data_IF_443461783763
#
_entry.id   IF_443461783763
#
_cell.length_a   1.000
_cell.length_b   1.000
_cell.length_c   1.000
_cell.angle_alpha   90.00
_cell.angle_beta   90.00
_cell.angle_gamma   90.00
#
_symmetry.space_group_name_H-M   'P 1'
#
loop_
_entity.id
_entity.type
_entity.pdbx_description
1 polymer ?
#
# COMPACT_ATOMS: atom_id res chain seq x y z
N UNK A 1 -1.68 -9.41 -13.07
CA UNK A 1 -2.88 -8.76 -12.27
C UNK A 1 -3.11 -7.63 -12.55
N UNK A 2 -4.73 -7.42 -11.97
CA UNK A 2 -5.45 -6.22 -12.03
C UNK A 2 -5.53 -5.41 -10.79
N UNK A 3 -5.43 -4.10 -10.71
CA UNK A 3 -5.76 -3.65 -9.42
C UNK A 3 -7.10 -2.85 -10.06
N UNK A 4 -7.80 -3.21 -8.84
CA UNK A 4 -9.68 -2.96 -8.70
C UNK A 4 -9.50 -1.51 -8.33
N UNK A 5 -10.49 -0.65 -8.20
CA UNK A 5 -10.52 0.98 -7.56
C UNK A 5 -11.75 1.17 -7.56
N UNK A 6 -12.82 0.58 -6.66
CA UNK A 6 -13.90 0.71 -6.51
C UNK A 6 -13.81 2.13 -5.55
N UNK A 7 -14.70 3.13 -5.15
CA UNK A 7 -15.49 3.94 -4.69
C UNK A 7 -16.39 3.81 -4.06
N UNK A 8 -16.45 3.86 -2.49
CA UNK A 8 -18.20 4.07 -1.89
C UNK A 8 -19.01 5.08 -2.63
N UNK A 9 -20.40 5.14 -2.47
CA UNK A 9 -21.42 5.83 -3.11
C UNK A 9 -22.58 5.96 -1.59
N UNK A 10 -23.25 6.86 -1.94
CA UNK A 10 -24.11 7.00 -0.47
C UNK A 10 -25.41 6.20 -0.71
N UNK A 11 -25.81 5.65 0.36
CA UNK A 11 -26.54 4.73 0.90
C UNK A 11 -26.55 3.22 0.42
N UNK A 12 -24.90 2.69 0.13
CA UNK A 12 -24.67 1.92 -0.07
C UNK A 12 -25.41 0.37 0.50
N UNK A 13 -25.87 -0.71 -0.08
CA UNK A 13 -26.72 -1.39 0.48
C UNK A 13 -25.96 -3.20 0.16
N UNK A 14 -26.26 -3.91 0.91
CA UNK A 14 -25.70 -5.48 0.96
C UNK A 14 -25.62 -5.87 -0.47
N UNK A 15 -26.47 -5.35 -1.47
CA UNK A 15 -26.85 -6.05 -2.75
C UNK A 15 -25.95 -5.02 -3.76
N UNK A 16 -25.55 -4.13 -2.85
CA UNK A 16 -24.83 -3.16 -4.00
C UNK A 16 -22.84 -3.41 -4.19
N UNK A 17 -22.66 -3.96 -2.32
CA UNK A 17 -21.44 -4.79 -2.13
C UNK A 17 -21.19 -6.24 -3.05
N UNK A 18 -22.39 -6.38 -3.39
CA UNK A 18 -22.35 -8.49 -4.08
C UNK A 18 -22.17 -8.04 -5.55
N UNK A 19 -22.95 -7.04 -5.77
CA UNK A 19 -22.57 -6.41 -7.16
C UNK A 19 -21.56 -5.76 -7.66
N UNK A 20 -20.88 -4.90 -6.79
CA UNK A 20 -19.42 -4.69 -6.89
C UNK A 20 -18.34 -5.91 -6.93
N UNK A 21 -18.35 -6.51 -6.18
CA UNK A 21 -17.93 -8.04 -6.11
C UNK A 21 -18.33 -8.80 -7.25
N UNK A 22 -19.33 -9.19 -7.48
CA UNK A 22 -19.91 -9.45 -8.71
C UNK A 22 -18.95 -9.25 -10.00
N UNK A 23 -19.01 -8.30 -10.06
CA UNK A 23 -18.55 -7.30 -11.62
C UNK A 23 -16.95 -7.51 -10.89
N UNK A 24 -15.87 -7.96 -10.17
CA UNK A 24 -14.43 -8.14 -10.11
C UNK A 24 -14.69 -9.49 -9.90
N UNK A 25 -15.36 -10.39 -9.74
CA UNK A 25 -15.10 -11.87 -9.91
C UNK A 25 -15.01 -12.28 -11.67
N UNK A 26 -14.11 -13.48 -11.70
CA UNK A 26 -13.50 -13.81 -12.67
C UNK A 26 -12.45 -13.23 -13.64
N UNK A 27 -12.09 -12.11 -13.01
CA UNK A 27 -10.80 -11.44 -13.67
C UNK A 27 -9.66 -11.67 -12.79
N UNK A 28 -8.44 -11.30 -13.33
CA UNK A 28 -7.55 -11.67 -12.82
C UNK A 28 -6.80 -10.31 -11.11
N UNK A 29 -7.69 -10.47 -10.36
CA UNK A 29 -7.62 -8.86 -9.69
C UNK A 29 -6.88 -9.81 -8.41
N UNK A 30 -5.84 -9.14 -7.84
CA UNK A 30 -5.12 -9.62 -6.69
C UNK A 30 -5.40 -8.22 -5.73
N UNK A 31 -5.31 -7.22 -6.03
CA UNK A 31 -5.45 -5.93 -5.23
C UNK A 31 -6.71 -5.06 -5.56
N UNK A 32 -7.17 -4.34 -4.27
CA UNK A 32 -8.38 -3.35 -3.91
C UNK A 32 -7.62 -2.21 -3.30
N UNK A 33 -7.28 -1.29 -4.24
CA UNK A 33 -7.43 0.48 -3.62
C UNK A 33 -8.28 1.43 -3.62
N UNK A 34 -9.04 1.25 -2.77
CA UNK A 34 -10.48 2.49 -2.44
C UNK A 34 -9.80 3.71 -3.40
N UNK A 35 -11.12 4.04 -4.06
CA UNK A 35 -10.88 5.54 -4.25
C UNK A 35 -11.96 6.06 -4.14
N UNK A 36 -11.88 7.60 -3.40
CA UNK A 36 -12.45 8.24 -2.93
C UNK A 36 -12.42 8.43 -0.82
N UNK A 37 -12.74 9.11 -0.10
CA UNK A 37 -12.85 9.81 1.13
C UNK A 37 -13.06 8.46 1.88
N UNK A 38 -13.98 7.64 1.31
CA UNK A 38 -14.15 6.41 1.86
C UNK A 38 -14.15 5.21 1.28
N UNK A 39 -13.76 3.93 1.81
CA UNK A 39 -14.03 2.56 1.65
C UNK A 39 -15.36 1.78 1.04
N UNK A 40 -15.75 1.20 0.48
CA UNK A 40 -16.85 0.56 0.26
C UNK A 40 -17.46 -0.25 1.36
N UNK A 41 -18.64 0.39 1.66
CA UNK A 41 -19.56 -0.07 2.41
C UNK A 41 -19.54 0.61 3.99
N UNK A 42 -18.61 1.46 3.94
CA UNK A 42 -18.85 2.11 5.14
C UNK A 42 -19.94 3.11 5.35
N UNK A 43 -20.72 3.57 6.60
CA UNK A 43 -20.46 3.19 8.02
C UNK A 43 -21.22 1.92 8.22
N UNK A 44 -21.50 1.17 7.58
CA UNK A 44 -22.75 -0.36 8.37
C UNK A 44 -22.08 -1.26 7.93
N UNK A 45 -22.05 -1.43 6.65
CA UNK A 45 -21.46 -2.98 5.68
C UNK A 45 -20.23 -3.70 5.39
N UNK A 46 -18.86 -2.63 6.71
CA UNK A 46 -17.75 -3.34 6.42
C UNK A 46 -17.47 -4.41 6.87
N UNK A 47 -18.36 -5.21 7.18
CA UNK A 47 -18.26 -6.35 7.65
C UNK A 47 -18.80 -7.46 6.15
N UNK A 48 -19.17 -6.65 5.75
CA UNK A 48 -20.25 -7.68 4.27
C UNK A 48 -19.05 -7.60 3.30
N UNK A 49 -17.88 -6.05 3.01
CA UNK A 49 -16.87 -6.10 1.98
C UNK A 49 -15.76 -6.92 2.77
N UNK A 50 -15.65 -6.55 4.44
CA UNK A 50 -14.22 -7.58 4.63
C UNK A 50 -14.74 -9.00 4.16
N UNK A 51 -15.91 -9.90 4.42
CA UNK A 51 -16.20 -11.11 3.96
C UNK A 51 -15.74 -11.56 2.63
N UNK A 52 -15.89 -10.06 1.55
CA UNK A 52 -16.21 -10.89 -0.14
C UNK A 52 -14.61 -10.51 0.00
N UNK A 53 -13.90 -9.51 0.67
CA UNK A 53 -12.41 -9.82 0.12
C UNK A 53 -11.90 -10.79 0.56
N UNK A 54 -12.05 -11.44 2.05
CA UNK A 54 -11.41 -12.77 2.58
C UNK A 54 -11.94 -14.01 1.51
N UNK A 55 -13.06 -14.22 1.05
CA UNK A 55 -13.88 -15.11 -0.06
C UNK A 55 -12.72 -14.99 -1.22
N UNK A 56 -12.45 -13.60 -1.43
CA UNK A 56 -11.70 -13.65 -2.83
C UNK A 56 -10.36 -13.46 -2.94
N UNK A 57 -9.93 -13.82 -1.40
CA UNK A 57 -8.61 -13.26 -1.06
C UNK A 57 -7.94 -12.38 -2.16
N UNK A 58 -8.54 -11.29 -1.94
CA UNK A 58 -7.65 -9.63 -2.09
C UNK A 58 -7.12 -9.50 -1.29
N UNK A 59 -5.89 -8.50 -2.11
CA UNK A 59 -4.63 -8.23 -0.73
C UNK A 59 -5.45 -6.70 -0.95
N UNK A 60 -5.73 -6.09 0.34
CA UNK A 60 -6.65 -4.19 0.16
C UNK A 60 -4.95 -3.19 0.20
N UNK A 61 -4.99 -2.64 -0.92
CA UNK A 61 -4.12 -1.92 -1.28
C UNK A 61 -4.28 -0.35 -0.32
N UNK A 62 -3.07 0.03 0.81
CA UNK A 62 -3.18 1.70 1.62
C UNK A 62 -2.05 1.93 1.32
N UNK A 63 -3.29 3.63 0.29
CA UNK A 63 -2.02 4.22 -0.14
C UNK A 63 -1.38 5.45 0.89
N UNK A 64 0.28 5.46 0.62
CA UNK A 64 0.77 6.21 1.93
C UNK A 64 0.80 7.23 1.74
N UNK A 65 0.58 8.40 2.83
CA UNK A 65 0.50 9.65 2.90
C UNK A 65 1.65 10.37 1.85
N UNK A 66 1.75 11.23 1.53
CA UNK A 66 3.08 12.00 1.44
C UNK A 66 4.09 11.98 3.02
N UNK A 67 3.75 11.78 3.65
CA UNK A 67 4.43 12.85 4.72
C UNK A 67 4.83 11.56 5.65
N UNK A 68 4.79 10.23 4.81
CA UNK A 68 5.07 9.15 4.86
C UNK A 68 4.64 8.17 6.47
N UNK A 69 4.68 8.65 7.54
CA UNK A 69 4.74 7.83 8.96
C UNK A 69 2.86 7.23 8.82
N UNK A 70 2.02 7.85 7.58
CA UNK A 70 0.85 7.63 7.62
C UNK A 70 0.16 6.69 6.52
N UNK A 71 -0.75 6.87 6.43
CA UNK A 71 -2.23 6.24 4.92
C UNK A 71 -3.01 7.97 4.70
N UNK A 72 -3.26 7.70 3.13
CA UNK A 72 -4.02 8.68 3.01
C UNK A 72 -5.61 8.17 3.79
N UNK A 73 -6.07 9.44 4.23
CA UNK A 73 -7.31 9.02 5.02
C UNK A 73 -8.36 9.00 4.26
N UNK A 74 -8.96 7.82 4.06
CA UNK A 74 -10.28 7.19 3.98
C UNK A 74 -11.00 6.73 5.24
N UNK A 75 -12.44 6.95 5.45
CA UNK A 75 -13.21 6.68 6.33
C UNK A 75 -13.14 5.26 5.97
N UNK A 76 -13.07 3.97 7.12
CA UNK A 76 -13.22 2.96 7.22
C UNK A 76 -11.98 1.70 7.11
N UNK A 77 -10.90 2.86 6.38
CA UNK A 77 -9.92 1.75 5.69
C UNK A 77 -9.19 1.25 6.96
N UNK A 78 -8.90 1.64 8.41
CA UNK A 78 -7.92 0.68 9.45
C UNK A 78 -8.91 -0.41 9.50
N UNK A 79 -10.25 0.35 9.90
CA UNK A 79 -10.99 -0.89 10.53
C UNK A 79 -11.35 -2.34 9.59
N UNK A 80 -11.38 -1.91 8.21
CA UNK A 80 -11.52 -2.65 6.65
C UNK A 80 -9.96 -3.54 7.40
N UNK A 81 -8.83 -2.95 7.19
CA UNK A 81 -7.62 -3.61 7.37
C UNK A 81 -7.50 -4.51 8.66
N UNK A 82 -8.03 -4.14 9.40
CA UNK A 82 -8.65 -5.05 10.72
C UNK A 82 -9.47 -6.42 10.22
N UNK A 83 -10.67 -6.56 9.55
CA UNK A 83 -11.72 -7.08 9.62
C UNK A 83 -10.81 -8.37 8.43
N UNK A 84 -9.82 -7.63 7.59
CA UNK A 84 -9.66 -8.69 6.72
C UNK A 84 -8.26 -9.39 7.30
N UNK A 85 -7.79 -9.07 8.47
CA UNK A 85 -6.86 -9.34 9.16
C UNK A 85 -5.55 -8.96 8.46
N UNK A 86 -5.39 -7.86 8.52
CA UNK A 86 -4.02 -7.22 7.92
C UNK A 86 -3.75 -7.87 6.48
N UNK A 87 -4.77 -8.61 5.77
CA UNK A 87 -4.20 -9.15 4.29
C UNK A 87 -3.83 -7.91 3.48
N UNK A 88 -3.52 -6.45 3.98
CA UNK A 88 -2.86 -5.74 3.21
C UNK A 88 -1.25 -5.09 2.80
N UNK A 89 -1.33 -4.17 2.04
CA UNK A 89 -0.27 -3.89 1.31
C UNK A 89 0.00 -2.62 1.40
N UNK A 90 0.98 -2.15 1.80
CA UNK A 90 1.58 -0.42 1.09
C UNK A 90 1.56 -0.42 0.22
N UNK A 91 0.86 0.64 -0.49
CA UNK A 91 1.02 1.48 -1.62
C UNK A 91 1.39 2.74 -2.13
N UNK A 92 2.82 2.81 -2.37
CA UNK A 92 3.02 4.08 -2.85
C UNK A 92 2.86 4.43 -4.45
N UNK A 93 2.66 6.60 -4.35
CA UNK A 93 2.47 6.78 -5.61
C UNK A 93 3.71 7.76 -5.81
N UNK A 94 3.93 8.62 -6.96
CA UNK A 94 4.73 9.33 -7.00
C UNK A 94 3.29 10.58 -7.24
N UNK A 95 3.58 11.41 -6.08
CA UNK A 95 2.65 13.16 -6.31
C UNK A 95 2.90 13.58 -7.88
N UNK A 96 1.97 13.72 -8.59
CA UNK A 96 1.40 14.15 -9.88
C UNK A 96 1.93 15.10 -9.93
N UNK A 97 2.34 16.41 -8.91
CA UNK A 97 3.35 17.82 -9.24
C UNK A 97 4.98 17.64 -9.12
N UNK A 98 5.12 16.18 -8.34
CA UNK A 98 6.84 16.06 -8.35
C UNK A 98 7.09 15.23 -9.52
N UNK A 99 6.14 14.71 -10.24
CA UNK A 99 6.31 13.29 -11.73
C UNK A 99 6.61 14.15 -12.63
N UNK A 100 5.98 15.50 -12.77
CA UNK A 100 6.09 16.48 -13.69
C UNK A 100 7.17 16.99 -14.27
N UNK A 101 7.54 17.34 -13.20
CA UNK A 101 9.67 17.49 -12.96
C UNK A 101 10.58 16.82 -13.12
N UNK A 102 9.85 15.63 -12.91
CA UNK A 102 10.99 14.36 -12.87
C UNK A 102 11.61 13.96 -14.20
N UNK A 103 12.88 13.48 -14.67
CA UNK A 103 13.56 12.67 -15.50
C UNK A 103 12.83 11.31 -15.47
N UNK A 104 13.02 10.66 -16.55
CA UNK A 104 12.52 9.24 -16.29
C UNK A 104 13.51 8.63 -15.10
N UNK A 105 14.59 8.98 -15.52
CA UNK A 105 15.81 8.55 -14.54
C UNK A 105 15.60 8.56 -12.96
N UNK A 106 15.28 9.88 -12.72
CA UNK A 106 14.85 10.02 -11.42
C UNK A 106 13.55 9.87 -11.02
N UNK A 107 12.72 9.30 -11.77
CA UNK A 107 11.65 8.56 -11.52
C UNK A 107 11.84 7.07 -11.23
N UNK A 108 12.52 6.30 -11.72
CA UNK A 108 13.36 4.98 -11.85
C UNK A 108 13.71 4.77 -10.38
N UNK A 109 14.60 6.02 -10.45
CA UNK A 109 15.78 5.51 -8.59
C UNK A 109 14.37 5.74 -7.61
N UNK A 110 13.48 6.92 -7.97
CA UNK A 110 12.53 6.75 -6.71
C UNK A 110 11.75 5.70 -6.34
N UNK A 111 11.46 5.00 -7.42
CA UNK A 111 10.53 3.54 -7.35
C UNK A 111 11.23 2.98 -6.55
N UNK A 112 12.41 2.60 -6.63
CA UNK A 112 13.65 1.58 -6.33
C UNK A 112 13.83 1.88 -4.65
N UNK A 113 13.95 3.22 -4.52
CA UNK A 113 14.66 3.68 -3.20
C UNK A 113 13.75 3.21 -1.89
N UNK A 114 11.99 3.85 -3.07
CA UNK A 114 10.56 3.61 -2.06
C UNK A 114 10.39 2.21 -1.79
N UNK A 115 10.63 1.10 -2.86
CA UNK A 115 10.61 0.16 -2.14
C UNK A 115 11.43 -0.56 -1.47
N UNK A 116 13.05 -0.53 -1.80
CA UNK A 116 13.79 -0.83 -0.60
C UNK A 116 13.52 -0.51 1.25
N UNK A 117 13.46 1.10 0.27
CA UNK A 117 13.43 1.47 2.50
C UNK A 117 12.54 1.46 2.72
N UNK A 118 11.07 1.70 2.38
CA UNK A 118 9.66 2.16 3.00
C UNK A 118 8.59 0.55 2.94
N UNK A 119 8.93 -0.63 2.22
CA UNK A 119 8.86 -1.71 1.98
C UNK A 119 7.20 -1.85 1.62
N UNK A 120 7.23 -0.57 0.34
CA UNK A 120 6.00 -0.76 -0.88
C UNK A 120 6.23 -2.12 -1.13
N UNK A 121 4.80 -2.42 -1.15
CA UNK A 121 4.29 -3.95 -2.28
C UNK A 121 3.76 -3.66 -3.53
N UNK A 122 3.13 -2.33 -3.53
CA UNK A 122 2.42 -1.81 -4.99
C UNK A 122 2.65 -0.34 -5.39
N UNK A 123 3.06 -0.55 -6.35
CA UNK A 123 3.59 0.80 -7.04
C UNK A 123 1.97 1.19 -8.05
N UNK A 124 1.27 1.99 -7.46
CA UNK A 124 0.64 2.60 -7.95
C UNK A 124 1.19 3.83 -9.10
N UNK A 125 1.49 3.57 -10.43
CA UNK A 125 2.24 4.06 -11.82
C UNK A 125 1.39 4.74 -12.34
N UNK A 126 1.54 6.39 -12.44
CA UNK A 126 0.67 7.29 -12.77
C UNK A 126 1.78 7.53 -14.48
N UNK A 127 1.13 7.71 -15.44
CA UNK A 127 1.58 7.67 -16.86
C UNK A 127 2.55 9.55 -16.82
N UNK A 128 3.09 9.54 -17.50
CA UNK A 128 3.88 11.09 -18.05
C UNK A 128 2.88 11.91 -18.63
N UNK A 129 2.23 12.44 -18.48
CA UNK A 129 1.47 13.55 -19.24
C UNK A 129 1.93 14.49 -20.58
N UNK A 130 3.22 14.66 -20.50
CA UNK A 130 3.87 15.09 -21.73
C UNK A 130 5.43 14.04 -21.79
N UNK A 131 5.52 14.24 -23.02
CA UNK A 131 6.76 13.32 -23.54
C UNK A 131 8.03 14.30 -23.36
N UNK A 132 8.89 13.40 -23.01
CA UNK A 132 10.34 13.82 -22.53
C UNK A 132 10.90 14.27 -23.84
N UNK A 133 11.75 14.67 -23.85
CA UNK A 133 13.23 14.85 -24.85
C UNK A 133 13.49 13.99 -25.88
N UNK A 134 12.99 13.77 -27.11
CA UNK A 134 13.55 13.11 -28.56
C UNK A 134 12.70 12.13 -28.08
N UNK A 135 11.35 11.92 -27.38
CA UNK A 135 10.43 10.97 -27.56
C UNK A 135 9.34 11.21 -27.67
N UNK A 136 8.19 10.49 -28.09
CA UNK A 136 6.49 10.67 -28.37
C UNK A 136 6.23 10.44 -26.93
N UNK A 137 5.16 10.92 -26.57
CA UNK A 137 4.54 10.33 -25.24
C UNK A 137 4.43 9.21 -25.45
N UNK A 138 3.73 7.81 -26.62
CA UNK A 138 4.02 7.01 -25.98
C UNK A 138 5.64 6.06 -25.58
N UNK A 139 5.98 7.01 -26.33
CA UNK A 139 7.61 6.05 -25.76
C UNK A 139 8.06 6.23 -24.83
N UNK A 140 7.59 7.60 -24.04
CA UNK A 140 8.47 7.90 -22.76
C UNK A 140 7.54 7.43 -21.71
N UNK A 141 5.83 7.06 -21.83
CA UNK A 141 5.52 6.22 -21.10
C UNK A 141 6.13 4.49 -21.14
N UNK A 142 6.02 4.16 -22.51
CA UNK A 142 6.51 3.01 -22.82
C UNK A 142 7.96 2.42 -21.82
N UNK A 143 9.43 3.52 -22.23
CA UNK A 143 10.43 3.48 -21.77
C UNK A 143 10.17 3.71 -19.86
N UNK A 144 9.24 4.29 -19.74
CA UNK A 144 9.30 4.70 -17.99
C UNK A 144 8.85 3.13 -17.73
N UNK A 145 7.75 2.69 -17.94
CA UNK A 145 6.99 1.49 -17.44
C UNK A 145 8.07 0.09 -17.43
N UNK A 146 8.33 -0.08 -18.54
CA UNK A 146 9.47 -1.08 -18.61
C UNK A 146 10.71 -0.73 -18.03
N UNK A 147 11.58 0.83 -17.81
CA UNK A 147 12.13 1.19 -16.95
C UNK A 147 12.16 0.71 -15.40
N UNK A 148 11.00 0.63 -15.08
CA UNK A 148 10.83 0.65 -13.56
C UNK A 148 10.40 -0.99 -13.10
N UNK A 149 9.98 -1.72 -14.19
CA UNK A 149 10.00 -3.04 -14.16
C UNK A 149 11.30 -3.59 -13.97
N UNK A 150 12.33 -3.41 -15.22
CA UNK A 150 13.51 -4.06 -15.39
C UNK A 150 14.63 -3.58 -14.01
N UNK A 151 14.74 -2.12 -13.68
CA UNK A 151 15.64 -1.46 -12.51
C UNK A 151 15.49 -2.64 -11.47
N UNK A 152 13.95 -3.18 -11.08
CA UNK A 152 13.25 -3.51 -9.97
C UNK A 152 13.88 -4.99 -10.33
N UNK A 153 13.92 -6.01 -10.85
CA UNK A 153 14.12 -7.02 -11.26
C UNK A 153 15.48 -7.08 -10.74
N UNK A 154 16.75 -6.12 -11.63
CA UNK A 154 18.03 -5.97 -11.53
C UNK A 154 18.47 -6.17 -10.44
N UNK A 155 17.46 -5.21 -9.27
CA UNK A 155 17.67 -5.07 -7.59
C UNK A 155 17.41 -6.06 -6.89
N UNK A 156 16.57 -7.41 -7.50
CA UNK A 156 16.38 -8.62 -6.57
C UNK A 156 15.28 -8.56 -6.38
N UNK A 157 14.09 -7.31 -6.91
CA UNK A 157 12.82 -7.86 -6.47
C UNK A 157 12.10 -8.79 -7.48
N UNK A 158 11.16 -9.52 -6.93
CA UNK A 158 10.06 -10.04 -7.96
C UNK A 158 8.76 -9.68 -8.09
N UNK A 159 8.47 -8.58 -9.54
CA UNK A 159 7.12 -8.47 -10.08
C UNK A 159 6.37 -9.22 -10.42
N UNK A 160 5.07 -9.38 -9.64
CA UNK A 160 4.17 -10.09 -9.11
C UNK A 160 3.11 -10.04 -8.67
N UNK A 161 2.67 -11.01 -7.81
CA UNK A 161 1.19 -10.41 -6.91
C UNK A 161 1.88 -10.03 -5.80
N UNK A 162 1.23 -8.75 -5.11
CA UNK A 162 1.78 -8.40 -4.14
C UNK A 162 1.45 -9.43 -2.61
N UNK A 163 2.82 -9.25 -1.65
CA UNK A 163 2.93 -10.75 -0.44
C UNK A 163 2.16 -9.98 0.61
N UNK A 164 1.23 -10.53 1.15
CA UNK A 164 1.23 -9.55 2.75
C UNK A 164 1.80 -10.66 3.97
N UNK A 165 1.88 -9.31 4.48
CA UNK A 165 2.75 -10.52 6.01
C UNK A 165 1.35 -11.11 6.94
N UNK A 166 2.16 -12.15 7.34
CA UNK A 166 1.16 -13.13 8.30
C UNK A 166 1.18 -12.00 9.20
N UNK A 167 -0.07 -12.44 10.29
CA UNK A 167 -0.86 -11.53 11.41
C UNK A 167 0.27 -12.41 12.23
N UNK A 168 1.10 -11.06 13.41
CA UNK A 168 1.86 -11.98 14.45
C UNK A 168 1.72 -11.04 16.09
N UNK A 169 0.83 -12.05 16.22
CA UNK A 169 1.23 -11.63 18.01
C UNK A 169 2.12 -12.33 19.07
N UNK A 170 2.86 -11.99 18.95
CA UNK A 170 4.30 -11.97 20.18
C UNK A 170 3.52 -12.78 21.47
N UNK A 171 4.35 -13.67 22.06
CA UNK A 171 3.69 -14.35 23.26
C UNK A 171 3.92 -13.40 24.06
N UNK A 172 2.74 -13.67 25.66
CA UNK A 172 3.06 -12.40 26.59
C UNK A 172 4.12 -12.44 27.04
N UNK A 173 5.02 -13.43 27.44
CA UNK A 173 6.05 -14.29 28.17
C UNK A 173 7.25 -13.14 27.35
N UNK A 174 7.40 -13.24 25.88
CA UNK A 174 8.46 -12.14 25.08
C UNK A 174 8.25 -10.52 25.41
N UNK A 175 6.66 -10.42 25.46
CA UNK A 175 6.49 -8.82 25.62
C UNK A 175 6.96 -8.39 27.33
N UNK A 176 6.85 -9.50 28.12
CA UNK A 176 7.54 -9.17 29.07
C UNK A 176 8.98 -9.05 29.62
N UNK A 177 9.67 -9.79 28.68
CA UNK A 177 11.11 -9.91 28.52
C UNK A 177 11.68 -8.64 27.81
N UNK A 178 11.02 -8.23 26.76
CA UNK A 178 11.62 -6.74 26.38
C UNK A 178 10.84 -5.39 26.70
N UNK A 179 9.82 -5.78 27.99
CA UNK A 179 9.84 -4.29 28.53
C UNK A 179 10.89 -4.58 29.73
N UNK A 180 11.07 -5.70 30.03
CA UNK A 180 12.70 -5.86 31.67
C UNK A 180 13.66 -5.34 30.70
N UNK A 181 13.47 -5.40 29.21
CA UNK A 181 15.51 -5.31 28.53
C UNK A 181 14.73 -3.69 28.23
N UNK A 182 13.72 -3.05 27.91
CA UNK A 182 13.49 -1.66 28.12
C UNK A 182 13.93 -0.88 28.88
N UNK A 183 13.45 -1.42 30.33
CA UNK A 183 13.30 -0.85 31.46
C UNK A 183 14.85 -1.33 32.01
N UNK A 184 15.61 -2.21 31.93
CA UNK A 184 16.96 -2.16 31.97
C UNK A 184 18.26 -1.24 31.16
N UNK A 185 17.69 -0.94 29.87
CA UNK A 185 18.46 -0.11 29.33
C UNK A 185 18.28 1.53 29.42
N UNK A 186 16.98 1.65 30.27
CA UNK A 186 16.45 3.01 30.80
C UNK A 186 17.63 3.47 31.89
N UNK A 187 17.26 2.54 32.73
CA UNK A 187 18.15 2.55 33.99
C UNK A 187 20.05 3.00 33.65
N UNK A 188 20.46 1.93 33.24
CA UNK A 188 21.69 2.20 32.45
C UNK A 188 21.84 3.90 32.01
N UNK A 189 21.01 3.69 30.79
CA UNK A 189 20.54 5.65 30.39
C UNK A 189 21.08 6.32 31.09
N UNK A 190 20.04 6.44 32.20
CA UNK A 190 19.65 7.27 33.67
C UNK A 190 21.18 7.14 33.95
N UNK A 191 21.65 6.47 34.46
CA UNK A 191 23.10 6.29 35.36
C UNK A 191 24.22 6.68 34.49
N UNK A 192 24.21 6.68 33.10
CA UNK A 192 25.26 7.55 32.71
C UNK A 192 25.60 8.97 32.44
N UNK A 193 24.01 9.63 32.78
CA UNK A 193 23.84 10.96 32.79
C UNK A 193 23.93 11.67 34.21
N UNK A 194 23.92 11.13 35.18
CA UNK A 194 24.77 11.54 36.52
C UNK A 194 26.05 11.12 36.43
N UNK A 195 26.94 12.56 36.54
CA UNK A 195 28.14 12.73 36.64
C UNK A 195 28.18 12.22 37.89
N UNK A 196 28.80 11.46 39.16
CA UNK A 196 29.06 11.42 39.92
C UNK A 196 30.28 12.13 40.75
#
# INVERSE_FOLDING_TARGET
>A
YIVARPSNYSKVQADDIEYVFGKMAGHNISTVIFSGDEVLGQPKLLNETALKFKAANYTLGMVEHPQQLQFLKQDGLLELAEKVDYLAARVYVIPKDEQRKMSIDDALERWLNTDQERNIRVNLMRSFEEAKTGMSLLETNLTYFKGVHDKLVENGFVVDRAGTYQYYFPNKLLLILMCLGVSAAGVLYLTLLKPF
#
